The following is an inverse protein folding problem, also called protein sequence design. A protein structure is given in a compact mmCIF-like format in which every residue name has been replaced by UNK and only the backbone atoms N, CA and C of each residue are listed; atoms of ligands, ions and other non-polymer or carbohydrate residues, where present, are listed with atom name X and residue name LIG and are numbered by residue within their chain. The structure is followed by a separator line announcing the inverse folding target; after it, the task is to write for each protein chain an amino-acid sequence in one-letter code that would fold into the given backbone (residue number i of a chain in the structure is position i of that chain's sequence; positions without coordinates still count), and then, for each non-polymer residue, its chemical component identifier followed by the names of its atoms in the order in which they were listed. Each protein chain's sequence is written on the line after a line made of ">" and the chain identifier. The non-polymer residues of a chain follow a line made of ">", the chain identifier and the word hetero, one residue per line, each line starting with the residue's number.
data_IF_426690245571
#
_entry.id   IF_426690245571
#
_cell.length_a   1.000
_cell.length_b   1.000
_cell.length_c   1.000
_cell.angle_alpha   90.00
_cell.angle_beta   90.00
_cell.angle_gamma   90.00
#
_symmetry.space_group_name_H-M   'P 1'
#
loop_
_entity.id
_entity.type
_entity.pdbx_description
1 polymer ?
#
# COMPACT_ATOMS: atom_id res chain seq x y z
N UNK A 1 14.98 -6.05 0.02
CA UNK A 1 14.51 -5.46 1.08
C UNK A 1 15.00 -3.85 1.33
N UNK A 2 14.28 -2.86 2.00
CA UNK A 2 14.94 -1.95 2.37
C UNK A 2 14.86 -2.33 3.96
N UNK A 3 15.98 -1.64 5.01
CA UNK A 3 16.07 -2.26 5.67
C UNK A 3 15.45 -0.92 6.55
N UNK A 4 13.84 -1.23 7.69
CA UNK A 4 13.76 0.03 8.20
C UNK A 4 14.52 0.43 9.02
N UNK A 5 14.23 1.89 9.47
CA UNK A 5 14.79 2.76 9.72
C UNK A 5 14.52 2.41 11.59
N UNK A 6 15.19 3.20 12.54
CA UNK A 6 14.56 3.03 14.03
C UNK A 6 13.29 3.47 14.38
N UNK A 7 13.20 4.61 13.30
CA UNK A 7 12.01 5.45 13.73
C UNK A 7 10.94 5.06 13.02
N UNK A 8 11.55 4.11 11.70
CA UNK A 8 10.04 3.37 10.78
C UNK A 8 9.30 2.30 11.64
N UNK A 9 10.46 1.26 12.03
CA UNK A 9 10.10 0.71 13.04
C UNK A 9 8.97 0.72 14.15
N UNK A 10 9.68 1.64 14.59
CA UNK A 10 8.27 2.64 16.33
C UNK A 10 7.40 2.69 16.06
N UNK A 11 7.25 3.72 14.16
CA UNK A 11 5.82 3.79 13.84
C UNK A 11 5.10 2.48 13.56
N UNK A 12 5.94 1.56 12.56
CA UNK A 12 5.11 0.08 12.51
C UNK A 12 4.42 -0.76 13.83
N UNK A 13 5.50 -0.19 14.64
CA UNK A 13 4.82 -1.24 15.82
C UNK A 13 3.49 -0.40 16.28
N UNK A 14 3.45 1.20 16.73
CA UNK A 14 2.50 1.89 17.02
C UNK A 14 1.36 1.22 16.24
N UNK A 15 1.48 0.93 14.96
CA UNK A 15 0.62 1.25 13.35
C UNK A 15 -0.05 -0.36 13.95
N UNK A 16 0.89 -1.36 14.19
CA UNK A 16 0.36 -2.77 14.47
C UNK A 16 -0.72 -2.94 15.49
N UNK A 17 0.13 -2.20 16.42
CA UNK A 17 -1.00 -2.65 17.94
C UNK A 17 -1.74 -1.87 17.53
N UNK A 18 -2.26 -0.78 17.15
CA UNK A 18 -3.16 -0.18 16.66
C UNK A 18 -4.25 -0.94 16.00
N UNK A 19 -3.59 -1.57 14.93
CA UNK A 19 -4.75 -2.00 13.98
C UNK A 19 -4.92 -3.70 14.72
N UNK A 20 -4.39 -4.31 15.55
CA UNK A 20 -4.81 -5.36 16.30
C UNK A 20 -5.96 -5.49 16.77
N UNK A 21 -5.76 -3.71 17.92
CA UNK A 21 -6.93 -3.30 18.89
C UNK A 21 -8.19 -3.71 17.87
N UNK A 22 -8.06 -2.62 17.01
CA UNK A 22 -9.61 -2.34 16.09
C UNK A 22 -9.60 -3.77 15.38
N UNK A 23 -8.94 -4.79 15.48
CA UNK A 23 -9.33 -6.39 14.65
C UNK A 23 -9.95 -7.12 16.02
N UNK A 24 -9.22 -7.07 17.28
CA UNK A 24 -9.86 -7.47 17.89
C UNK A 24 -11.61 -7.02 18.28
N UNK A 25 -12.05 -5.85 18.29
CA UNK A 25 -13.08 -5.39 18.21
C UNK A 25 -13.85 -5.72 17.45
N UNK A 26 -13.77 -6.18 16.08
CA UNK A 26 -14.17 -6.97 15.13
C UNK A 26 -15.06 -8.03 15.56
N UNK A 27 -14.31 -8.94 16.13
CA UNK A 27 -14.94 -10.33 17.18
C UNK A 27 -15.05 -11.64 15.36
N UNK A 28 -14.68 -11.51 14.95
CA UNK A 28 -14.18 -12.25 13.95
C UNK A 28 -13.29 -13.57 14.13
N UNK A 29 -12.04 -12.69 14.56
CA UNK A 29 -11.18 -13.52 14.81
C UNK A 29 -10.28 -13.78 16.62
N UNK A 30 -10.40 -15.07 16.56
CA UNK A 30 -9.79 -15.31 18.30
C UNK A 30 -8.81 -14.10 18.51
N UNK A 31 -8.47 -14.02 19.96
CA UNK A 31 -7.41 -12.96 20.54
C UNK A 31 -6.02 -13.92 20.97
N UNK A 32 -5.80 -15.22 20.87
CA UNK A 32 -5.12 -15.99 20.54
C UNK A 32 -4.65 -16.03 18.80
N UNK A 33 -5.50 -15.71 17.89
CA UNK A 33 -5.13 -15.67 16.49
C UNK A 33 -4.24 -14.14 16.38
N UNK A 34 -5.31 -12.70 16.51
CA UNK A 34 -4.57 -11.67 16.54
C UNK A 34 -3.37 -11.07 17.74
N UNK A 35 -3.39 -11.96 18.91
CA UNK A 35 -1.99 -11.90 19.37
C UNK A 35 -0.57 -11.98 18.90
N UNK A 36 -0.91 -13.39 18.21
CA UNK A 36 0.33 -14.07 16.72
C UNK A 36 0.63 -12.87 16.39
N UNK A 37 -0.03 -12.07 15.66
CA UNK A 37 0.10 -11.03 14.78
C UNK A 37 1.14 -9.90 15.31
N UNK A 38 1.69 -9.72 16.28
CA UNK A 38 2.18 -8.94 17.50
C UNK A 38 3.62 -9.44 16.96
N UNK A 39 4.35 -10.58 17.29
CA UNK A 39 5.17 -11.33 16.71
C UNK A 39 5.70 -11.77 15.40
N UNK A 40 5.04 -11.11 14.41
CA UNK A 40 5.57 -10.83 12.88
C UNK A 40 6.15 -9.33 12.81
N UNK A 41 7.66 -9.69 12.18
CA UNK A 41 8.52 -9.13 11.68
C UNK A 41 7.85 -7.86 10.80
N UNK A 42 8.18 -7.10 11.28
CA UNK A 42 7.91 -5.85 10.23
C UNK A 42 8.94 -5.10 9.54
N UNK A 43 8.56 -4.58 8.58
CA UNK A 43 9.81 -4.22 7.71
C UNK A 43 9.54 -2.92 6.75
N UNK A 44 10.17 -2.15 5.36
CA UNK A 44 9.53 -1.33 4.61
C UNK A 44 9.20 -1.92 3.44
N UNK A 45 9.11 -1.68 2.17
CA UNK A 45 9.06 -1.49 0.75
C UNK A 45 10.05 -0.40 0.36
N UNK A 46 10.60 -1.27 -0.42
CA UNK A 46 11.43 0.06 -1.61
C UNK A 46 10.79 1.46 -1.20
N UNK A 47 11.39 2.60 -1.82
CA UNK A 47 10.82 3.90 -1.46
C UNK A 47 9.82 3.64 -2.84
N UNK A 48 10.71 3.38 -3.37
CA UNK A 48 10.37 3.39 -5.57
C UNK A 48 9.38 2.84 -5.75
N UNK A 49 8.89 1.55 -4.95
CA UNK A 49 7.56 0.55 -5.53
C UNK A 49 6.49 1.60 -5.44
N UNK A 50 5.79 1.28 -6.40
CA UNK A 50 4.66 2.57 -6.59
C UNK A 50 3.41 1.82 -7.10
N UNK A 51 3.07 0.45 -7.08
CA UNK A 51 1.98 -0.79 -7.23
C UNK A 51 1.93 -1.47 -6.07
N UNK A 52 2.80 -1.28 -5.23
CA UNK A 52 2.51 -1.87 -3.55
C UNK A 52 2.46 -1.23 -2.75
N UNK A 53 1.58 -1.48 -1.75
CA UNK A 53 1.79 -0.41 -0.73
C UNK A 53 2.07 -1.30 0.70
N UNK A 54 1.62 -2.79 0.48
CA UNK A 54 2.08 -3.56 1.82
C UNK A 54 2.31 -4.69 1.17
N UNK A 55 3.34 -6.02 1.74
CA UNK A 55 3.62 -7.36 1.11
C UNK A 55 3.44 -7.92 2.87
N UNK A 56 3.01 -9.20 2.57
CA UNK A 56 2.93 -10.68 3.22
C UNK A 56 3.87 -11.29 2.90
N UNK A 57 5.26 -11.41 3.10
CA UNK A 57 6.05 -12.42 2.42
C UNK A 57 5.79 -13.59 3.74
N UNK A 58 6.45 -14.92 3.10
CA UNK A 58 6.00 -15.88 3.61
C UNK A 58 7.47 -16.61 3.92
N UNK A 59 7.31 -17.22 5.25
CA UNK A 59 8.96 -18.56 5.32
C UNK A 59 9.15 -19.40 4.17
N UNK A 60 10.16 -19.49 3.90
CA UNK A 60 10.49 -20.13 2.87
C UNK A 60 10.28 -21.96 2.98
N UNK A 61 9.58 -22.07 1.73
CA UNK A 61 9.05 -23.87 1.73
C UNK A 61 7.63 -23.73 2.27
N UNK A 62 6.88 -22.64 2.83
CA UNK A 62 5.55 -22.24 2.81
C UNK A 62 4.71 -22.26 1.31
N UNK A 63 3.83 -23.65 1.25
CA UNK A 63 3.15 -23.41 -0.03
C UNK A 63 1.62 -23.12 0.36
N UNK A 64 1.05 -23.07 1.37
CA UNK A 64 -0.21 -23.02 1.62
C UNK A 64 -0.15 -22.58 2.85
N UNK A 65 -0.08 -20.92 3.11
CA UNK A 65 -0.08 -20.44 4.57
C UNK A 65 -1.66 -20.47 5.28
N UNK A 66 -1.63 -20.49 6.65
CA UNK A 66 -2.83 -20.82 7.13
C UNK A 66 -2.78 -20.18 8.12
N UNK A 67 -1.62 -19.37 8.91
CA UNK A 67 -1.04 -18.93 9.99
C UNK A 67 -0.48 -18.10 10.34
N UNK A 68 -0.32 -17.11 11.28
CA UNK A 68 0.57 -16.07 11.58
C UNK A 68 2.20 -16.14 11.64
N UNK A 69 2.66 -17.72 11.68
CA UNK A 69 3.60 -18.39 12.70
C UNK A 69 4.47 -18.42 11.01
N UNK A 70 3.99 -18.59 10.21
CA UNK A 70 4.10 -18.85 9.15
C UNK A 70 4.61 -17.72 7.92
N UNK A 71 4.50 -16.31 8.45
CA UNK A 71 4.81 -15.29 7.82
C UNK A 71 6.11 -14.88 8.26
N UNK A 72 7.45 -14.81 7.13
CA UNK A 72 8.78 -14.42 7.30
C UNK A 72 8.72 -12.50 7.79
N UNK A 73 8.01 -11.51 7.19
CA UNK A 73 8.12 -10.35 7.38
C UNK A 73 6.22 -10.01 5.93
N UNK A 74 6.08 -8.96 7.56
CA UNK A 74 4.76 -7.65 6.48
C UNK A 74 5.84 -6.19 6.25
N UNK A 75 5.82 -6.00 4.94
CA UNK A 75 6.53 -4.71 4.75
C UNK A 75 5.13 -3.85 4.37
N UNK A 76 5.30 -2.32 4.85
CA UNK A 76 4.51 -1.28 4.09
C UNK A 76 5.58 -0.37 3.40
N UNK A 77 4.49 0.01 2.40
CA UNK A 77 5.14 1.47 1.69
C UNK A 77 5.99 2.57 2.86
N UNK A 78 7.08 3.31 3.19
CA UNK A 78 7.02 3.90 3.85
C UNK A 78 6.58 5.18 3.98
N UNK A 79 5.60 5.48 2.99
CA UNK A 79 5.19 6.98 3.08
C UNK A 79 3.98 6.88 3.58
N UNK A 80 3.21 5.40 3.73
CA UNK A 80 2.43 5.43 4.67
C UNK A 80 2.27 5.52 5.96
N UNK A 81 3.50 5.81 6.75
CA UNK A 81 3.88 6.26 7.98
C UNK A 81 3.87 7.91 7.85
N UNK A 82 3.40 8.60 7.04
CA UNK A 82 2.97 10.30 7.78
C UNK A 82 1.78 10.26 8.15
N UNK A 83 1.66 11.46 8.43
CA UNK A 83 0.43 11.53 9.48
C UNK A 83 -0.54 11.58 8.21
N UNK A 84 -0.51 12.17 6.91
CA UNK A 84 -1.69 12.41 5.96
C UNK A 84 -1.94 10.63 5.65
N UNK A 85 -1.18 9.88 5.38
CA UNK A 85 -1.38 8.30 5.03
C UNK A 85 -1.48 7.62 6.05
N UNK A 86 -1.47 7.87 7.35
CA UNK A 86 -2.14 7.12 8.36
C UNK A 86 -3.22 6.51 8.65
N UNK A 87 -4.11 6.90 8.44
CA UNK A 87 -5.13 6.44 7.70
C UNK A 87 -5.19 4.98 7.23
N UNK A 88 -4.78 5.17 5.81
CA UNK A 88 -4.71 4.36 4.47
C UNK A 88 -3.41 3.29 4.82
N UNK A 89 -2.54 3.73 5.73
CA UNK A 89 -1.39 2.89 6.48
C UNK A 89 -2.05 1.70 7.40
N UNK A 90 -3.24 2.18 7.75
CA UNK A 90 -3.97 1.33 8.89
C UNK A 90 -4.80 0.53 8.18
N UNK A 91 -5.55 0.44 7.36
CA UNK A 91 -6.09 0.07 6.04
C UNK A 91 -5.39 -1.25 5.27
N UNK A 92 -4.28 -0.90 5.16
CA UNK A 92 -3.34 -1.49 4.17
C UNK A 92 -2.61 -2.82 5.11
N UNK A 93 -2.25 -2.38 6.74
CA UNK A 93 -1.62 -3.32 7.54
C UNK A 93 -3.17 -4.21 7.61
N UNK A 94 -4.23 -4.06 8.45
CA UNK A 94 -5.31 -4.38 7.72
C UNK A 94 -5.44 -5.93 7.39
N UNK A 95 -5.70 -5.36 5.74
CA UNK A 95 -4.85 -6.27 4.51
C UNK A 95 -4.09 -6.81 4.90
N UNK A 96 -2.98 -6.75 5.16
CA UNK A 96 -2.00 -7.91 5.16
C UNK A 96 -1.94 -8.79 6.29
N UNK A 97 -2.69 -8.37 7.51
CA UNK A 97 -3.13 -9.18 8.68
C UNK A 97 -3.86 -10.09 7.69
N UNK A 98 -4.93 -10.13 6.94
CA UNK A 98 -5.97 -10.74 6.95
C UNK A 98 -5.49 -11.95 5.82
N UNK A 99 -4.03 -11.39 5.40
CA UNK A 99 -2.85 -12.32 4.53
C UNK A 99 -2.56 -13.26 5.45
N UNK A 100 -1.92 -12.61 6.63
CA UNK A 100 -1.37 -13.74 7.73
C UNK A 100 -2.19 -14.56 8.51
N UNK A 101 -3.31 -14.17 8.41
CA UNK A 101 -4.45 -15.16 9.14
C UNK A 101 -5.19 -16.31 8.17
N UNK A 102 -4.55 -16.16 7.26
CA UNK A 102 -4.52 -17.45 5.94
C UNK A 102 -5.31 -17.22 4.96
N UNK A 103 -5.97 -16.01 4.78
CA UNK A 103 -6.51 -15.48 3.57
C UNK A 103 -5.92 -14.79 2.29
N UNK A 104 -4.92 -15.82 1.68
CA UNK A 104 -4.27 -15.76 0.76
C UNK A 104 -4.49 -14.99 -0.77
N UNK A 105 -6.09 -15.62 -1.01
CA UNK A 105 -6.68 -15.05 -2.27
C UNK A 105 -7.58 -13.95 -1.93
N UNK A 106 -7.88 -12.98 -2.93
CA UNK A 106 -8.33 -12.18 -2.98
C UNK A 106 -9.72 -12.35 -3.38
N UNK A 107 -10.49 -13.34 -2.67
CA UNK A 107 -11.76 -13.64 -3.17
C UNK A 107 -12.94 -12.92 -2.40
N UNK A 108 -14.31 -13.49 -2.50
CA UNK A 108 -15.45 -12.94 -1.60
C UNK A 108 -15.34 -12.83 -0.10
N UNK A 109 -14.41 -14.38 0.49
CA UNK A 109 -14.31 -14.23 2.13
C UNK A 109 -13.32 -12.92 2.18
N UNK A 110 -12.21 -12.74 1.55
CA UNK A 110 -11.10 -12.22 1.81
C UNK A 110 -11.91 -10.56 1.88
N UNK A 111 -12.42 -10.44 0.56
CA UNK A 111 -13.16 -8.90 0.36
C UNK A 111 -14.14 -8.39 2.06
N UNK A 112 -15.10 -9.94 2.00
CA UNK A 112 -15.62 -9.53 3.22
C UNK A 112 -14.80 -8.81 4.41
N UNK A 113 -13.84 -9.90 4.50
CA UNK A 113 -13.17 -9.36 5.96
C UNK A 113 -11.90 -8.01 6.11
N UNK A 114 -12.00 -7.57 4.45
CA UNK A 114 -11.17 -6.38 4.47
C UNK A 114 -12.13 -5.35 4.57
N UNK A 115 -13.33 -5.67 4.24
CA UNK A 115 -14.58 -4.56 4.56
C UNK A 115 -15.39 -4.42 6.06
N UNK A 116 -14.54 -5.24 7.46
CA UNK A 116 -14.77 -5.14 8.08
C UNK A 116 -14.32 -3.87 9.27
N UNK A 117 -12.93 -3.39 8.42
CA UNK A 117 -12.44 -2.17 8.60
C UNK A 117 -13.58 -0.86 8.78
N UNK A 118 -13.37 -0.13 10.09
CA UNK A 118 -14.65 0.94 10.48
C UNK A 118 -14.26 1.91 9.63
N UNK A 119 -13.36 2.24 8.17
CA UNK A 119 -13.34 3.47 7.67
C UNK A 119 -13.25 2.86 6.24
N UNK A 120 -14.52 3.08 5.61
CA UNK A 120 -14.67 2.69 4.13
C UNK A 120 -14.10 3.92 3.41
N UNK A 121 -13.17 5.16 3.88
CA UNK A 121 -12.83 5.84 3.36
C UNK A 121 -11.03 5.44 3.49
N UNK A 122 -10.85 5.00 4.16
CA UNK A 122 -9.11 4.50 4.19
C UNK A 122 -9.10 3.44 3.03
N UNK A 123 -9.56 2.79 2.67
CA UNK A 123 -9.45 1.31 1.89
C UNK A 123 -9.57 2.69 0.16
N UNK A 124 -10.40 3.20 -0.18
CA UNK A 124 -10.37 4.41 -0.68
C UNK A 124 -9.28 4.93 -1.32
N UNK A 125 -8.47 5.08 -0.88
CA UNK A 125 -7.20 6.37 -0.41
C UNK A 125 -5.96 5.37 -1.42
N UNK A 126 -6.55 4.23 -1.88
CA UNK A 126 -5.11 3.22 -2.45
C UNK A 126 -4.86 3.85 -3.93
N UNK A 127 -5.90 4.23 -4.68
CA UNK A 127 -5.73 4.87 -6.10
C UNK A 127 -4.98 6.51 -6.48
N UNK A 128 -5.63 7.21 -5.12
CA UNK A 128 -4.69 8.62 -4.64
C UNK A 128 -3.39 8.19 -4.34
N UNK A 129 -3.39 7.28 -3.28
CA UNK A 129 -1.53 6.94 -3.00
C UNK A 129 -1.03 6.68 -4.20
N UNK A 130 -1.51 5.82 -5.17
CA UNK A 130 -0.94 5.13 -6.25
C UNK A 130 -0.20 6.63 -7.12
N UNK A 131 -1.34 7.10 -7.37
CA UNK A 131 -1.27 8.70 -8.23
C UNK A 131 -0.32 9.67 -7.73
N UNK A 132 0.27 9.85 -6.15
CA UNK A 132 0.69 10.42 -5.80
C UNK A 132 2.21 9.69 -5.63
N UNK A 133 2.39 8.36 -5.52
CA UNK A 133 3.39 7.71 -5.47
C UNK A 133 4.55 7.83 -6.60
N UNK A 134 3.40 7.79 -8.09
CA UNK A 134 3.75 7.81 -9.43
C UNK A 134 3.85 9.44 -9.95
N UNK A 135 3.06 10.49 -9.01
CA UNK A 135 3.52 12.08 -9.71
C UNK A 135 5.32 12.52 -9.08
N UNK A 136 5.27 12.26 -7.39
CA UNK A 136 6.45 11.94 -6.96
C UNK A 136 7.94 11.45 -7.79
N UNK A 137 7.71 10.25 -8.42
CA UNK A 137 8.80 9.82 -9.39
C UNK A 137 9.02 10.01 -10.61
N UNK A 138 8.27 10.58 -11.23
CA UNK A 138 7.84 11.29 -12.51
C UNK A 138 9.05 12.25 -12.57
N UNK A 139 9.92 11.50 -14.11
CA UNK A 139 10.56 13.12 -14.29
C UNK A 139 10.09 14.01 -15.41
N UNK A 140 8.76 13.98 -15.61
CA UNK A 140 8.05 13.97 -16.70
C UNK A 140 6.46 14.22 -16.20
N UNK A 141 5.89 15.33 -17.08
CA UNK A 141 4.45 15.16 -17.22
C UNK A 141 3.86 15.55 -18.46
N UNK A 142 3.02 14.25 -19.22
CA UNK A 142 2.52 14.34 -19.83
C UNK A 142 1.54 15.24 -20.66
N UNK A 143 1.27 16.11 -20.41
CA UNK A 143 -0.03 17.15 -20.30
C UNK A 143 -1.15 17.44 -21.54
N UNK A 144 -2.31 17.16 -21.52
CA UNK A 144 -3.43 17.94 -22.19
C UNK A 144 -3.89 18.60 -22.47
N UNK A 145 -3.22 19.90 -23.19
CA UNK A 145 -3.52 20.76 -23.42
C UNK A 145 -5.56 21.25 -23.60
N UNK A 146 -6.04 20.57 -23.91
CA UNK A 146 -7.72 20.18 -24.05
C UNK A 146 -8.44 19.98 -22.73
N UNK A 147 -7.89 19.30 -21.91
CA UNK A 147 -8.47 18.59 -20.51
C UNK A 147 -7.50 18.97 -19.20
N UNK A 148 -6.49 19.23 -19.79
CA UNK A 148 -5.07 19.90 -18.50
C UNK A 148 -4.94 18.12 -17.45
N UNK A 149 -5.50 16.87 -18.49
CA UNK A 149 -4.78 16.05 -17.67
C UNK A 149 -3.28 15.64 -17.85
N UNK A 150 -3.04 15.32 -16.66
CA UNK A 150 -1.62 14.74 -16.50
C UNK A 150 -1.40 13.28 -16.53
N UNK A 151 -0.41 13.23 -16.97
CA UNK A 151 -0.17 11.41 -16.79
C UNK A 151 1.70 12.01 -16.64
N UNK A 152 1.62 11.22 -15.42
CA UNK A 152 3.23 10.95 -14.94
C UNK A 152 4.09 9.78 -15.45
N UNK A 153 5.54 10.25 -15.65
CA UNK A 153 6.22 9.50 -16.76
C UNK A 153 7.86 9.55 -16.71
N UNK A 154 8.50 8.69 -16.69
CA UNK A 154 10.03 8.94 -16.52
C UNK A 154 10.41 9.22 -17.75
N UNK A 155 10.09 9.27 -19.19
CA UNK A 155 10.67 9.83 -20.29
C UNK A 155 9.65 10.77 -20.91
N UNK A 156 10.25 11.45 -21.73
CA UNK A 156 9.13 12.43 -22.48
C UNK A 156 8.40 11.94 -23.57
N UNK A 157 7.44 11.92 -24.22
CA UNK A 157 6.98 11.03 -25.25
C UNK A 157 6.88 12.00 -26.24
N UNK A 158 7.59 13.32 -26.99
CA UNK A 158 7.93 13.42 -27.84
C UNK A 158 6.69 13.56 -28.99
N UNK A 159 5.52 13.85 -28.62
CA UNK A 159 4.46 14.65 -29.34
C UNK A 159 3.98 13.04 -29.95
N UNK A 160 4.12 11.46 -29.43
CA UNK A 160 3.69 9.98 -29.77
C UNK A 160 2.63 9.65 -29.39
N UNK A 161 2.26 10.62 -28.45
CA UNK A 161 1.09 10.03 -27.34
C UNK A 161 -0.01 10.96 -27.92
N UNK A 162 -1.25 10.23 -27.58
CA UNK A 162 -2.97 11.42 -27.28
C UNK A 162 -2.90 11.03 -25.98
N UNK A 163 -3.99 11.92 -25.64
CA UNK A 163 -4.98 11.72 -24.73
C UNK A 163 -5.85 10.65 -24.77
N UNK A 164 -6.20 10.05 -23.28
CA UNK A 164 -7.28 9.23 -23.52
C UNK A 164 -8.59 9.45 -23.53
N UNK A 165 -8.53 11.06 -22.87
CA UNK A 165 -10.40 11.49 -23.07
C UNK A 165 -10.77 12.28 -24.14
N UNK A 166 -9.99 12.95 -24.31
CA UNK A 166 -9.94 13.83 -26.00
C UNK A 166 -8.74 13.59 -27.27
N UNK A 167 -8.37 12.72 -26.94
CA UNK A 167 -7.44 12.16 -28.33
C UNK A 167 -6.42 13.41 -28.82
N UNK A 168 -6.35 14.70 -28.38
CA UNK A 168 -5.26 15.54 -28.29
C UNK A 168 -4.06 14.73 -28.18
N UNK A 169 -3.02 15.58 -28.78
CA UNK A 169 -1.32 14.71 -28.88
C UNK A 169 -0.65 16.00 -27.46
N UNK A 170 -0.50 14.93 -26.54
CA UNK A 170 0.41 15.20 -25.31
C UNK A 170 1.59 15.89 -25.06
N UNK A 171 1.70 17.02 -24.34
CA UNK A 171 2.75 17.73 -24.75
C UNK A 171 3.91 17.58 -23.62
N UNK A 172 5.09 17.17 -23.56
CA UNK A 172 5.68 16.94 -22.59
C UNK A 172 6.86 17.69 -21.90
N UNK A 173 5.84 18.25 -20.24
CA UNK A 173 6.62 19.19 -19.31
C UNK A 173 7.46 18.84 -18.19
N UNK A 174 8.38 19.33 -17.90
CA UNK A 174 9.38 18.35 -17.04
C UNK A 174 9.04 18.50 -15.86
N UNK A 175 8.72 17.40 -15.19
CA UNK A 175 8.13 17.59 -13.26
C UNK A 175 9.26 18.59 -12.33
N UNK A 176 8.76 19.62 -11.84
CA UNK A 176 9.49 20.10 -11.04
C UNK A 176 9.46 19.43 -9.80
N UNK A 177 8.27 18.49 -9.51
CA UNK A 177 8.18 18.30 -8.11
C UNK A 177 9.42 17.36 -7.78
N UNK A 178 10.42 16.90 -9.08
CA UNK A 178 10.92 15.49 -8.71
C UNK A 178 12.69 16.02 -8.53
N UNK A 179 13.07 17.77 -8.58
CA UNK A 179 14.02 18.19 -8.18
C UNK A 179 13.77 18.36 -6.46
#
# INVERSE_FOLDING_TARGET
>A
MAKASKSQLSELIKLRDFVIEVMMSMSVWSEEELTKLADIKLGVLKKNATQRHGATRWKRGVRKPTMPEQVEVIDLHPRLLSDEWLPYGAWVMHHEFVHALGYTAHDSTFRSLEELWPSKKSGQMGSTFTEMLRLEKASWLWVCNSCEKEYPRQKPGKGRYLCRICRTVLVDVPNKASQ
#
